data_IF_386143533279
#
_entry.id   IF_386143533279
#
_cell.length_a   1.000
_cell.length_b   1.000
_cell.length_c   1.000
_cell.angle_alpha   90.00
_cell.angle_beta   90.00
_cell.angle_gamma   90.00
#
_symmetry.space_group_name_H-M   'P 1'
#
loop_
_entity.id
_entity.type
_entity.pdbx_description
1 polymer ?
#
# COMPACT_ATOMS: atom_id res chain seq x y z
N UNK A 1 11.03 -23.73 -4.58
CA UNK A 1 11.25 -22.93 -3.84
C UNK A 1 11.36 -21.69 -4.71
N UNK A 2 12.06 -21.75 -6.40
CA UNK A 2 11.65 -20.74 -6.81
C UNK A 2 10.21 -20.33 -7.64
N UNK A 3 9.30 -20.96 -7.22
CA UNK A 3 7.62 -21.30 -8.28
C UNK A 3 7.66 -19.88 -6.94
N UNK A 4 7.71 -19.89 -5.58
CA UNK A 4 7.07 -18.76 -4.55
C UNK A 4 8.03 -17.64 -4.53
N UNK A 5 9.32 -17.62 -4.99
CA UNK A 5 9.89 -16.39 -5.26
C UNK A 5 9.37 -15.23 -6.23
N UNK A 6 9.03 -16.20 -7.58
CA UNK A 6 8.67 -15.74 -8.36
C UNK A 6 7.45 -15.07 -8.32
N UNK A 7 6.23 -15.72 -7.49
CA UNK A 7 5.18 -14.89 -7.38
C UNK A 7 4.71 -14.00 -6.27
N UNK A 8 5.91 -14.20 -5.74
CA UNK A 8 6.27 -12.72 -4.60
C UNK A 8 6.79 -11.56 -5.11
N UNK A 9 7.61 -11.33 -6.11
CA UNK A 9 7.95 -10.46 -6.93
C UNK A 9 6.86 -9.49 -8.19
N UNK A 10 6.31 -10.80 -8.39
CA UNK A 10 5.11 -10.47 -9.29
C UNK A 10 3.91 -9.73 -8.67
N UNK A 11 3.77 -10.28 -7.03
CA UNK A 11 2.63 -9.69 -6.15
C UNK A 11 3.27 -8.28 -5.95
N UNK A 12 4.45 -7.94 -5.22
CA UNK A 12 5.44 -6.75 -5.23
C UNK A 12 5.44 -5.85 -6.28
N UNK A 13 5.44 -6.10 -7.62
CA UNK A 13 4.91 -5.23 -8.79
C UNK A 13 3.80 -5.15 -9.12
N UNK A 14 2.75 -5.25 -8.48
CA UNK A 14 1.54 -5.69 -8.78
C UNK A 14 1.13 -4.35 -7.47
N UNK A 15 1.82 -4.34 -6.64
CA UNK A 15 1.40 -3.48 -5.51
C UNK A 15 2.02 -2.08 -5.56
N UNK A 16 3.10 -2.33 -6.36
CA UNK A 16 3.95 -1.18 -6.86
C UNK A 16 2.98 -0.53 -7.36
N UNK A 17 2.51 -0.65 -8.74
CA UNK A 17 1.32 -0.19 -9.54
C UNK A 17 0.56 0.18 -9.17
N UNK A 18 -0.83 -0.45 -8.05
CA UNK A 18 -1.70 0.03 -7.35
C UNK A 18 -1.32 1.86 -6.98
N UNK A 19 -0.23 1.33 -6.29
CA UNK A 19 0.08 2.73 -4.94
C UNK A 19 0.62 3.39 -6.21
N UNK A 20 1.01 3.30 -7.22
CA UNK A 20 1.32 4.19 -8.43
C UNK A 20 0.36 4.95 -8.87
N UNK A 21 -0.93 4.27 -8.81
CA UNK A 21 -1.73 5.32 -9.55
C UNK A 21 -3.19 6.00 -8.68
N UNK A 22 -2.58 5.45 -7.53
CA UNK A 22 -3.49 5.99 -6.29
C UNK A 22 -3.40 7.80 -6.08
N UNK A 23 -4.39 8.62 -6.54
CA UNK A 23 -4.01 9.50 -6.67
C UNK A 23 -3.50 10.59 -5.48
N UNK A 24 -4.47 10.48 -4.54
CA UNK A 24 -4.55 11.49 -3.44
C UNK A 24 -3.15 10.17 -2.38
N UNK A 25 -2.75 9.59 -2.67
CA UNK A 25 -1.26 9.24 -2.09
C UNK A 25 0.19 9.48 -2.82
N UNK A 26 -0.12 10.17 -4.38
CA UNK A 26 0.81 10.20 -4.55
C UNK A 26 1.11 12.14 -4.71
N UNK A 27 -0.14 12.59 -4.46
CA UNK A 27 -0.13 13.94 -4.40
C UNK A 27 0.69 13.89 -2.59
N UNK A 28 0.41 13.14 -1.51
CA UNK A 28 1.12 13.28 -0.29
C UNK A 28 2.40 12.94 -0.60
N UNK A 29 2.86 11.96 -1.25
CA UNK A 29 4.36 11.71 -1.75
C UNK A 29 4.66 13.49 -2.03
N UNK A 30 4.33 13.72 -3.30
CA UNK A 30 4.86 15.07 -4.22
C UNK A 30 5.35 16.19 -3.17
N UNK A 31 3.95 16.38 -1.98
CA UNK A 31 4.13 17.30 -1.28
C UNK A 31 5.33 16.72 0.10
N UNK A 32 5.69 16.03 0.08
CA UNK A 32 6.75 15.34 1.62
C UNK A 32 6.02 14.99 2.44
N UNK A 33 4.63 14.97 2.42
CA UNK A 33 3.55 15.02 3.36
C UNK A 33 4.71 14.15 4.76
N UNK A 34 5.24 13.20 4.57
CA UNK A 34 6.48 12.38 5.14
C UNK A 34 7.40 13.12 6.22
N UNK A 35 7.79 14.10 5.58
CA UNK A 35 9.18 14.58 5.80
C UNK A 35 10.36 15.01 5.11
N UNK A 36 11.60 14.75 5.39
CA UNK A 36 12.84 14.94 4.26
C UNK A 36 12.78 13.50 3.73
N UNK A 37 12.14 12.29 4.78
CA UNK A 37 12.57 11.08 4.49
C UNK A 37 10.73 10.31 3.67
N UNK A 38 10.41 10.99 3.35
CA UNK A 38 9.01 10.71 2.21
C UNK A 38 9.07 9.30 0.96
N UNK A 39 10.25 9.81 0.01
CA UNK A 39 10.39 9.01 -0.67
C UNK A 39 11.22 8.15 -0.09
N UNK A 40 12.14 7.56 0.77
CA UNK A 40 12.28 6.64 1.51
C UNK A 40 10.73 5.79 2.12
N UNK A 41 10.22 6.54 3.22
CA UNK A 41 9.06 5.76 3.37
C UNK A 41 8.16 5.49 2.01
N UNK A 42 8.43 5.91 1.11
CA UNK A 42 7.19 5.33 0.03
C UNK A 42 7.58 3.86 -0.57
N UNK A 43 9.10 3.68 -0.84
CA UNK A 43 9.54 2.64 -0.91
C UNK A 43 9.23 1.60 0.12
N UNK A 44 9.39 1.90 1.33
CA UNK A 44 9.69 1.28 2.52
C UNK A 44 8.02 0.33 2.38
N UNK A 45 7.15 1.05 2.01
CA UNK A 45 5.23 1.08 2.63
C UNK A 45 5.23 0.15 1.62
N UNK A 46 5.49 0.20 0.29
CA UNK A 46 5.38 -0.91 -1.16
C UNK A 46 6.02 -2.30 -0.66
N UNK A 47 7.21 -2.39 -0.09
CA UNK A 47 7.42 -3.44 0.37
C UNK A 47 6.81 -3.94 1.64
N UNK A 48 6.26 -3.10 2.91
CA UNK A 48 5.89 -3.84 4.44
C UNK A 48 4.12 -4.07 3.79
N UNK A 49 3.17 -2.68 2.75
CA UNK A 49 2.27 -3.51 2.40
C UNK A 49 1.91 -4.89 1.48
N UNK A 50 3.36 -5.04 0.57
CA UNK A 50 3.76 -6.55 -0.13
C UNK A 50 3.46 -7.71 0.84
N UNK A 51 4.45 -7.38 1.79
CA UNK A 51 4.67 -8.15 2.68
C UNK A 51 3.10 -8.50 3.58
N UNK A 52 2.75 -7.68 4.30
CA UNK A 52 1.50 -7.52 4.59
C UNK A 52 0.43 -8.06 4.57
N UNK A 53 -0.33 -8.17 2.90
CA UNK A 53 -0.99 -8.83 2.37
C UNK A 53 -0.79 -10.21 1.94
N UNK A 54 0.93 -10.72 1.64
CA UNK A 54 0.88 -12.13 1.32
C UNK A 54 0.95 -12.29 2.31
N UNK A 55 1.25 -12.26 3.53
CA UNK A 55 1.79 -12.92 5.05
C UNK A 55 0.05 -12.74 5.79
N UNK A 56 -0.73 -11.97 5.56
CA UNK A 56 -2.18 -12.08 6.02
C UNK A 56 -2.85 -12.97 5.51
N UNK A 57 -3.40 -14.30 6.23
CA UNK A 57 -4.43 -14.70 5.75
C UNK A 57 -5.69 -14.61 5.94
N UNK A 58 -6.79 -14.73 5.14
CA UNK A 58 -8.06 -14.27 5.21
C UNK A 58 -8.43 -12.71 5.27
N UNK A 59 -7.22 -12.10 5.18
CA UNK A 59 -7.57 -10.28 5.45
C UNK A 59 -8.75 -9.79 4.35
N UNK A 60 -9.78 -8.90 4.86
CA UNK A 60 -10.69 -8.26 4.41
C UNK A 60 -10.26 -7.20 3.55
N UNK A 61 -11.14 -6.46 2.61
CA UNK A 61 -10.67 -4.83 2.79
C UNK A 61 -10.93 -4.12 3.48
N UNK A 62 -11.32 -3.95 4.55
CA UNK A 62 -12.12 -3.85 5.48
C UNK A 62 -10.60 -3.14 6.61
N UNK A 63 -10.02 -5.12 7.11
CA UNK A 63 -9.15 -4.50 7.74
C UNK A 63 -7.99 -3.64 7.24
N UNK A 64 -7.64 -4.24 5.89
CA UNK A 64 -6.35 -3.43 5.24
C UNK A 64 -6.91 -1.92 5.09
N UNK A 65 -8.20 -1.52 4.75
CA UNK A 65 -8.16 -0.10 4.80
C UNK A 65 -7.87 0.17 6.21
N UNK A 66 -8.29 -0.07 7.00
CA UNK A 66 -8.12 0.63 8.65
C UNK A 66 -6.19 0.41 8.83
N UNK A 67 -5.53 -0.56 8.88
CA UNK A 67 -4.21 -0.97 8.62
C UNK A 67 -3.63 0.59 7.37
N UNK A 68 -3.84 0.85 6.16
CA UNK A 68 -3.80 1.48 5.56
C UNK A 68 -3.89 2.86 6.09
N UNK A 69 -5.29 3.45 6.69
CA UNK A 69 -5.47 4.54 7.21
C UNK A 69 -4.37 4.63 8.21
N UNK A 70 -4.19 3.99 9.27
CA UNK A 70 -2.94 4.06 10.36
C UNK A 70 -1.56 4.20 9.54
N UNK A 71 -1.37 3.67 9.08
CA UNK A 71 0.61 4.13 7.97
C UNK A 71 0.07 5.60 7.32
N UNK A 72 -0.76 5.75 6.89
CA UNK A 72 -1.02 7.13 6.21
C UNK A 72 -0.71 8.28 7.09
N UNK A 73 -1.43 8.32 8.45
CA UNK A 73 -1.35 8.79 9.22
C UNK A 73 0.16 8.80 10.40
N UNK A 74 0.55 7.45 10.56
CA UNK A 74 1.30 7.95 11.38
C UNK A 74 3.04 8.05 10.85
N UNK A 75 3.13 7.74 9.34
CA UNK A 75 4.37 7.13 8.67
C UNK A 75 4.24 9.21 7.56
N UNK A 76 3.21 9.06 7.14
CA UNK A 76 2.83 10.03 5.99
C UNK A 76 2.04 11.44 7.09
N UNK A 77 1.63 11.12 7.83
CA UNK A 77 1.15 13.30 8.55
C UNK A 77 -0.34 12.91 7.27
N UNK A 78 -0.64 12.00 6.99
CA UNK A 78 -1.94 12.22 5.30
C UNK A 78 -2.90 11.82 6.28
N UNK A 79 -3.86 12.68 5.68
CA UNK A 79 -5.38 12.01 5.78
C UNK A 79 -5.75 12.38 4.67
N UNK A 80 -6.68 11.02 4.26
CA UNK A 80 -7.58 11.14 2.36
C UNK A 80 -9.03 11.60 3.37
N UNK A 81 -9.36 11.93 2.49
CA UNK A 81 -11.24 12.30 2.85
C UNK A 81 -11.75 12.07 1.83
N UNK A 82 -11.01 11.59 0.72
CA UNK A 82 -11.56 11.64 -1.02
C UNK A 82 -12.01 9.95 -0.64
N UNK A 83 -12.32 9.23 0.22
CA UNK A 83 -12.44 7.91 0.38
C UNK A 83 -11.83 6.76 -0.58
N UNK A 84 -10.72 6.98 -0.65
CA UNK A 84 -9.70 6.41 -1.64
C UNK A 84 -8.95 4.97 -1.31
N UNK A 85 -8.93 5.25 -0.15
CA UNK A 85 -8.36 4.04 0.77
C UNK A 85 -9.25 2.73 0.48
N UNK A 86 -10.50 2.94 0.77
CA UNK A 86 -11.66 1.41 0.73
C UNK A 86 -11.19 0.86 -0.49
N UNK A 87 -11.26 1.49 -1.71
CA UNK A 87 -11.34 1.05 -3.06
C UNK A 87 -9.80 0.33 -3.46
N UNK A 88 -9.23 1.20 -2.96
CA UNK A 88 -7.57 0.78 -3.22
C UNK A 88 -7.57 -0.59 -2.09
N UNK A 89 -7.55 -0.90 -0.66
CA UNK A 89 -7.57 -2.45 -0.36
C UNK A 89 -8.55 -2.61 -0.93
N UNK A 90 -9.54 -2.83 -1.54
CA UNK A 90 -10.36 -3.61 -2.37
C UNK A 90 -9.58 -4.19 -3.34
N UNK A 91 -9.39 -3.53 -4.06
CA UNK A 91 -8.49 -3.69 -5.61
C UNK A 91 -7.26 -4.71 -5.37
N UNK A 92 -6.81 -3.82 -4.00
CA UNK A 92 -5.39 -4.86 -3.63
C UNK A 92 -5.76 -6.45 -3.30
N UNK A 93 -6.93 -6.41 -2.39
CA UNK A 93 -7.28 -7.97 -2.34
C UNK A 93 -7.64 -8.34 -3.31
N UNK A 94 -8.27 -7.81 -4.08
CA UNK A 94 -9.02 -8.80 -5.54
C UNK A 94 -8.13 -9.24 -6.51
N UNK A 95 -6.97 -8.49 -6.50
CA UNK A 95 -5.65 -8.51 -6.97
C UNK A 95 -5.02 -9.54 -6.51
N UNK A 96 -5.01 -9.99 -5.42
CA UNK A 96 -4.00 -11.14 -4.95
C UNK A 96 -4.38 -12.30 -4.73
N UNK A 97 -5.97 -12.38 -4.66
CA UNK A 97 -7.09 -13.98 -4.83
C UNK A 97 -7.27 -14.18 -3.88
#
# INVERSE_FOLDING_TARGET
MASAAASSNEWKSIVCRVIASWGGYQLGVDFSSGGPETLAKDEWFKDVLAEYIFTTRGLKAEDLEDWLNNILYTEFNLILEDDSVYPTSLLLIEAFG
#
